data_IF_271814870131
#
_entry.id   IF_271814870131
#
_cell.length_a   1.000
_cell.length_b   1.000
_cell.length_c   1.000
_cell.angle_alpha   90.00
_cell.angle_beta   90.00
_cell.angle_gamma   90.00
#
_symmetry.space_group_name_H-M   'P 1'
#
loop_
_entity.id
_entity.type
_entity.pdbx_description
1 polymer ?
#
# COMPACT_ATOMS: atom_id res chain seq x y z
N UNK A 1 2.84 -20.51 10.68
CA UNK A 1 2.19 -19.23 11.74
C UNK A 1 1.46 -18.63 11.52
N UNK A 2 0.49 -18.45 12.47
CA UNK A 2 -0.83 -17.46 12.49
C UNK A 2 -0.27 -16.03 12.14
N UNK A 3 -0.93 -15.36 11.89
CA UNK A 3 -0.72 -13.82 11.55
C UNK A 3 -0.63 -12.99 12.49
N UNK A 4 -1.52 -13.51 13.88
CA UNK A 4 -1.17 -13.15 15.27
C UNK A 4 0.11 -13.62 15.48
N UNK A 5 0.19 -15.21 15.58
CA UNK A 5 1.91 -15.81 16.18
C UNK A 5 2.77 -14.86 15.51
N UNK A 6 2.76 -14.46 14.47
CA UNK A 6 4.21 -13.86 13.80
C UNK A 6 4.09 -11.98 14.43
N UNK A 7 2.79 -11.45 14.62
CA UNK A 7 2.50 -10.04 15.07
C UNK A 7 3.34 -10.25 16.16
N UNK A 8 2.65 -11.13 17.66
CA UNK A 8 3.37 -10.97 18.81
C UNK A 8 4.87 -11.15 18.67
N UNK A 9 5.92 -11.92 18.16
CA UNK A 9 7.09 -11.51 17.67
C UNK A 9 7.52 -10.80 17.35
N UNK A 10 6.92 -9.92 16.30
CA UNK A 10 7.85 -8.11 15.61
C UNK A 10 6.88 -7.12 16.40
N UNK A 11 5.73 -7.26 17.00
CA UNK A 11 5.24 -6.39 18.10
C UNK A 11 6.15 -5.14 18.98
N UNK A 12 7.75 -6.41 19.57
CA UNK A 12 8.67 -5.42 20.24
C UNK A 12 9.11 -4.47 19.48
N UNK A 13 9.90 -4.41 18.00
CA UNK A 13 10.09 -3.44 17.63
C UNK A 13 9.21 -3.06 16.72
N UNK A 14 8.22 -3.33 16.44
CA UNK A 14 7.12 -2.70 15.27
C UNK A 14 6.83 -1.18 15.30
N UNK A 15 7.28 -0.23 14.28
CA UNK A 15 6.39 0.89 14.50
C UNK A 15 5.31 1.10 15.22
N UNK A 16 4.65 1.47 15.75
CA UNK A 16 3.42 1.98 16.42
C UNK A 16 2.51 0.97 16.51
N UNK A 17 3.39 0.30 16.93
CA UNK A 17 2.65 -1.55 17.89
C UNK A 17 1.71 -1.12 18.84
N UNK A 18 1.73 -0.23 19.72
CA UNK A 18 0.62 0.05 20.65
C UNK A 18 -0.66 0.60 20.14
N UNK A 19 -0.72 1.35 18.90
CA UNK A 19 -1.96 1.65 18.45
C UNK A 19 -2.14 0.78 17.33
N UNK A 20 -1.67 -0.95 17.47
CA UNK A 20 -2.18 -1.83 16.23
C UNK A 20 -3.62 -2.55 17.33
N UNK A 21 -3.87 -3.19 16.16
CA UNK A 21 -4.82 -3.65 16.63
C UNK A 21 -5.64 -4.47 15.48
N UNK A 22 -6.31 -5.71 15.84
CA UNK A 22 -6.90 -6.60 14.81
C UNK A 22 -8.40 -6.47 15.40
N UNK A 23 -9.03 -6.23 13.59
CA UNK A 23 -10.35 -6.00 13.61
C UNK A 23 -10.82 -7.08 12.71
N UNK A 24 -11.70 -7.93 13.00
CA UNK A 24 -11.96 -9.33 12.40
C UNK A 24 -13.93 -8.79 11.38
N UNK A 25 -13.42 -8.65 10.61
CA UNK A 25 -14.34 -8.03 9.28
C UNK A 25 -15.28 -9.34 8.60
N UNK A 26 -16.34 -9.75 8.02
CA UNK A 26 -16.66 -10.27 6.84
C UNK A 26 -15.93 -10.98 6.02
N UNK A 27 -15.25 -9.77 5.64
CA UNK A 27 -14.07 -10.14 4.55
C UNK A 27 -12.44 -10.88 5.12
N UNK A 28 -12.75 -11.23 6.47
CA UNK A 28 -11.11 -11.66 6.99
C UNK A 28 -10.94 -10.01 8.23
N UNK A 29 -9.94 -10.90 9.10
CA UNK A 29 -8.94 -10.45 10.19
C UNK A 29 -8.36 -8.75 9.33
N UNK A 30 -8.39 -8.04 10.02
CA UNK A 30 -7.28 -6.82 9.14
C UNK A 30 -6.57 -6.48 10.86
N UNK A 31 -5.29 -6.62 10.51
CA UNK A 31 -4.05 -5.60 10.90
C UNK A 31 -4.48 -4.36 10.93
N UNK A 32 -4.53 -3.39 11.98
CA UNK A 32 -4.69 -1.76 11.53
C UNK A 32 -4.23 -1.26 12.69
N UNK A 33 -3.23 -0.23 12.42
CA UNK A 33 -2.92 0.68 13.56
C UNK A 33 -3.64 2.09 13.55
N UNK A 34 -3.92 2.30 14.55
CA UNK A 34 -5.00 3.75 14.50
C UNK A 34 -4.35 4.95 15.76
N UNK A 35 -4.07 5.87 15.07
CA UNK A 35 -3.45 6.82 16.19
C UNK A 35 -4.19 8.15 15.80
N UNK A 36 -3.94 9.18 16.84
CA UNK A 36 -4.19 10.22 16.44
C UNK A 36 -5.98 10.63 16.91
N UNK A 37 -6.43 11.97 16.93
CA UNK A 37 -7.39 12.32 16.75
C UNK A 37 -8.00 13.50 15.57
N UNK A 38 -9.26 13.15 15.06
CA UNK A 38 -9.68 14.30 14.53
C UNK A 38 -10.10 13.84 12.60
N UNK A 39 -9.73 14.33 11.69
CA UNK A 39 -10.14 14.16 10.39
C UNK A 39 -10.04 12.44 10.11
N UNK A 40 -10.58 11.72 9.83
CA UNK A 40 -10.31 10.71 9.29
C UNK A 40 -9.61 10.82 8.24
N UNK A 41 -7.93 9.97 7.81
CA UNK A 41 -7.23 9.83 6.73
C UNK A 41 -6.90 8.05 6.97
N UNK A 42 -7.03 7.97 5.79
CA UNK A 42 -6.85 6.30 5.30
C UNK A 42 -5.41 6.27 4.57
N UNK A 43 -4.43 5.74 4.78
CA UNK A 43 -3.22 5.63 4.87
C UNK A 43 -3.17 4.36 4.16
N UNK A 44 -3.21 3.85 2.84
CA UNK A 44 -3.03 2.51 1.88
C UNK A 44 -1.61 2.27 1.33
N UNK A 45 -0.51 1.66 1.58
CA UNK A 45 0.54 0.76 1.54
C UNK A 45 0.58 0.31 0.32
N UNK A 46 1.95 0.04 -0.25
CA UNK A 46 2.25 -1.14 -1.75
C UNK A 46 2.29 -2.26 -1.47
N UNK A 47 2.36 -2.65 -2.54
CA UNK A 47 2.54 -4.14 -2.63
C UNK A 47 3.80 -4.22 -2.23
N UNK A 48 3.68 -5.86 -1.14
CA UNK A 48 5.00 -6.09 -0.26
C UNK A 48 5.14 -5.40 0.40
N UNK A 49 4.92 -4.05 1.30
CA UNK A 49 5.04 -3.25 2.19
C UNK A 49 3.73 -3.99 3.59
N UNK A 50 3.75 -3.21 4.43
CA UNK A 50 2.28 -3.36 5.21
C UNK A 50 2.53 -1.72 5.80
N UNK A 51 1.39 -1.08 6.93
CA UNK A 51 1.44 -0.60 7.50
C UNK A 51 2.62 0.35 8.31
N UNK A 52 3.75 -0.45 8.36
CA UNK A 52 5.04 -0.27 8.84
C UNK A 52 5.24 1.26 7.64
N UNK A 53 5.25 1.02 6.56
CA UNK A 53 5.67 1.74 5.75
C UNK A 53 5.71 3.49 6.00
N UNK A 54 4.37 3.74 6.44
CA UNK A 54 3.60 5.43 6.82
C UNK A 54 4.31 5.30 8.16
N UNK A 55 5.30 4.96 8.94
CA UNK A 55 5.50 5.41 10.49
C UNK A 55 5.91 6.74 10.82
N UNK A 56 6.82 7.24 10.04
CA UNK A 56 7.13 8.72 9.44
C UNK A 56 5.92 9.71 9.06
N UNK A 57 5.46 9.26 8.16
CA UNK A 57 4.12 10.30 7.49
C UNK A 57 3.11 9.88 8.74
N UNK A 58 3.18 9.26 9.62
CA UNK A 58 1.89 8.78 10.90
C UNK A 58 2.27 9.92 11.86
N UNK A 59 3.69 10.12 12.22
CA UNK A 59 4.37 10.40 13.49
C UNK A 59 4.01 12.24 12.90
N UNK A 60 4.05 12.45 11.82
CA UNK A 60 4.08 13.83 11.06
C UNK A 60 2.41 14.36 11.57
N UNK A 61 1.43 13.19 11.20
CA UNK A 61 0.65 13.70 11.03
C UNK A 61 -0.61 13.03 12.09
N UNK A 62 -0.21 12.67 12.95
CA UNK A 62 -1.30 12.17 14.29
C UNK A 62 -1.67 13.30 15.28
N UNK A 63 -0.91 14.15 14.95
CA UNK A 63 -1.33 16.08 15.80
C UNK A 63 -2.46 16.62 15.39
N UNK A 64 -3.00 15.95 13.99
CA UNK A 64 -4.33 16.85 13.24
C UNK A 64 -5.23 16.13 12.66
N UNK A 65 -4.75 14.69 12.71
CA UNK A 65 -5.39 13.66 11.91
C UNK A 65 -5.98 12.37 13.04
N UNK A 66 -6.90 11.81 12.79
CA UNK A 66 -7.10 10.21 13.02
C UNK A 66 -6.95 9.65 11.57
N UNK A 67 -5.64 8.75 11.88
CA UNK A 67 -4.85 8.15 10.76
C UNK A 67 -5.52 6.60 11.30
N UNK A 68 -5.61 6.14 9.96
CA UNK A 68 -6.10 4.92 9.65
C UNK A 68 -4.94 3.94 8.91
N UNK A 69 -4.67 2.80 9.34
CA UNK A 69 -3.38 2.36 8.27
C UNK A 69 -3.81 0.93 8.60
N UNK A 70 -4.18 0.21 7.96
CA UNK A 70 -4.75 -1.04 7.64
C UNK A 70 -3.37 -1.17 6.86
N UNK A 71 -2.85 -2.70 7.37
CA UNK A 71 -2.19 -3.65 6.37
C UNK A 71 -3.27 -4.65 5.80
N UNK A 72 -2.43 -4.39 4.13
CA UNK A 72 -4.09 -4.53 2.83
C UNK A 72 -4.28 -6.41 3.20
N UNK A 73 -4.86 -6.92 2.88
CA UNK A 73 -5.49 -8.22 2.70
C UNK A 73 -4.32 -8.91 2.24
N UNK A 74 -3.79 -10.06 3.14
CA UNK A 74 -3.27 -11.02 3.10
C UNK A 74 -1.85 -10.40 2.61
N UNK A 75 -1.19 -9.56 3.42
CA UNK A 75 -0.16 -8.37 3.56
C UNK A 75 -0.03 -8.24 4.97
N UNK A 76 1.46 -8.02 5.47
CA UNK A 76 1.64 -7.68 6.79
C UNK A 76 1.40 -8.73 7.70
N UNK A 77 0.44 -8.42 8.55
CA UNK A 77 -0.44 -9.73 9.24
C UNK A 77 -1.68 -9.64 9.49
N UNK A 78 -2.39 -8.69 8.30
CA UNK A 78 -3.85 -8.98 7.96
C UNK A 78 -4.04 -10.42 7.78
N UNK A 79 -4.99 -11.56 7.11
CA UNK A 79 -5.36 -12.32 6.64
C UNK A 79 -5.49 -12.45 5.28
N UNK A 80 -4.96 -13.61 5.43
CA UNK A 80 -4.76 -14.50 3.45
C UNK A 80 -5.76 -14.13 3.14
N UNK A 81 -6.53 -13.71 1.59
CA UNK A 81 -7.23 -13.93 0.99
C UNK A 81 -7.19 -15.22 0.36
N UNK A 82 -8.66 -16.04 -0.18
CA UNK A 82 -8.27 -16.92 -1.06
C UNK A 82 -8.22 -16.26 -2.64
N UNK A 83 -7.73 -17.22 -3.59
CA UNK A 83 -7.44 -16.79 -4.69
C UNK A 83 -8.18 -16.18 -5.75
N UNK A 84 -9.33 -16.24 -5.49
CA UNK A 84 -10.83 -15.97 -6.19
C UNK A 84 -11.20 -14.71 -5.39
N UNK A 85 -10.55 -13.50 -4.62
CA UNK A 85 -11.39 -12.71 -4.10
C UNK A 85 -9.59 -11.48 -4.27
N UNK A 86 -9.12 -11.45 -5.05
CA UNK A 86 -7.87 -10.55 -5.02
C UNK A 86 -7.59 -9.41 -5.93
N UNK A 87 -8.52 -9.04 -6.22
CA UNK A 87 -8.55 -8.07 -7.92
C UNK A 87 -8.77 -6.80 -7.06
N UNK A 88 -9.00 -5.46 -7.49
CA UNK A 88 -8.59 -4.44 -6.86
C UNK A 88 -10.17 -3.68 -6.69
N UNK A 89 -11.12 -3.94 -7.14
CA UNK A 89 -12.44 -4.07 -6.51
C UNK A 89 -12.67 -4.64 -5.14
N UNK A 90 -12.49 -5.79 -5.17
CA UNK A 90 -12.65 -6.71 -3.71
C UNK A 90 -11.72 -6.31 -2.72
N UNK A 91 -10.71 -5.81 -3.15
CA UNK A 91 -9.62 -5.36 -1.92
C UNK A 91 -10.75 -3.86 -1.60
N UNK A 92 -10.81 -3.13 -2.52
CA UNK A 92 -11.47 -1.45 -1.88
C UNK A 92 -12.86 -2.01 -1.11
N UNK A 93 -13.96 -3.09 -1.27
CA UNK A 93 -15.09 -3.59 -0.62
C UNK A 93 -14.52 -3.94 0.58
N UNK A 94 -13.43 -4.80 0.50
CA UNK A 94 -13.29 -5.43 2.00
C UNK A 94 -12.87 -3.71 3.13
N UNK A 95 -11.93 -2.92 2.65
CA UNK A 95 -11.67 -1.75 3.49
C UNK A 95 -12.52 -0.73 3.54
N UNK A 96 -13.53 -0.75 2.67
CA UNK A 96 -15.12 -0.40 3.19
C UNK A 96 -15.83 -1.05 4.21
N UNK A 97 -15.55 -2.50 4.53
CA UNK A 97 -16.34 -3.21 5.44
C UNK A 97 -15.28 -2.99 6.41
N UNK A 98 -14.10 -2.69 6.57
CA UNK A 98 -13.28 -2.42 7.52
C UNK A 98 -13.59 -1.31 8.52
N UNK A 99 -13.91 -0.02 7.29
CA UNK A 99 -14.22 1.79 7.81
C UNK A 99 -15.39 1.75 8.45
N UNK A 100 -16.68 0.98 7.69
CA UNK A 100 -17.86 0.34 8.41
C UNK A 100 -17.74 -0.01 10.24
N UNK A 101 -16.86 -1.21 10.41
CA UNK A 101 -16.49 -1.79 11.50
C UNK A 101 -15.85 -0.95 12.29
N UNK A 102 -15.52 -0.25 12.21
CA UNK A 102 -14.44 0.72 12.67
C UNK A 102 -15.07 1.99 13.12
N UNK A 103 -16.26 2.48 12.57
CA UNK A 103 -16.90 3.82 12.53
C UNK A 103 -16.14 4.68 12.23
N UNK A 104 -15.20 4.41 10.78
CA UNK A 104 -14.50 5.39 9.82
C UNK A 104 -15.28 6.02 8.85
N UNK A 105 -14.96 7.39 8.73
CA UNK A 105 -15.52 7.50 7.23
C UNK A 105 -14.09 8.73 6.83
N UNK A 106 -13.25 8.10 5.80
CA UNK A 106 -11.98 8.10 5.18
C UNK A 106 -12.54 10.09 4.42
N UNK A 107 -12.01 11.21 5.18
CA UNK A 107 -11.89 12.23 4.65
C UNK A 107 -11.16 12.55 3.43
N UNK A 108 -9.46 11.97 3.85
CA UNK A 108 -8.56 11.71 3.01
C UNK A 108 -8.21 10.91 2.53
N UNK A 109 -7.45 10.15 1.83
CA UNK A 109 -6.78 9.25 1.43
C UNK A 109 -4.98 9.38 0.88
N UNK A 110 -4.16 8.56 1.56
CA UNK A 110 -2.87 8.70 1.14
C UNK A 110 -2.13 7.22 0.65
N UNK A 111 -1.91 7.10 -0.57
CA UNK A 111 -1.95 5.94 -1.32
C UNK A 111 -0.31 5.71 -1.75
N UNK A 112 0.16 5.15 -1.23
CA UNK A 112 1.62 4.60 -2.13
C UNK A 112 1.41 3.26 -2.47
N UNK A 113 2.19 3.46 -4.34
CA UNK A 113 2.54 2.23 -5.12
C UNK A 113 1.01 1.77 -5.77
N UNK A 114 1.01 0.63 -5.50
CA UNK A 114 -0.34 -0.25 -5.41
C UNK A 114 -1.28 0.23 -4.45
N UNK A 115 -1.21 0.58 -3.53
CA UNK A 115 -2.12 1.40 -2.58
C UNK A 115 -2.59 2.78 -3.05
N UNK A 116 -2.11 3.46 -3.96
CA UNK A 116 -2.71 4.86 -4.86
C UNK A 116 -3.73 4.27 -5.83
N UNK A 117 -3.58 3.11 -6.80
CA UNK A 117 -4.58 2.40 -7.47
C UNK A 117 -5.55 1.92 -6.09
N UNK A 118 -5.49 1.33 -5.17
CA UNK A 118 -6.46 0.98 -4.43
C UNK A 118 -7.57 2.42 -3.93
N UNK A 119 -6.55 3.36 -3.43
CA UNK A 119 -7.30 4.28 -3.03
C UNK A 119 -8.32 5.36 -4.01
N UNK A 120 -8.04 5.26 -5.47
CA UNK A 120 -8.72 5.33 -6.16
C UNK A 120 -9.60 4.45 -6.58
N UNK A 121 -9.40 3.34 -6.76
CA UNK A 121 -10.54 2.61 -6.63
C UNK A 121 -11.70 2.39 -5.34
N UNK A 122 -11.15 3.08 -3.72
CA UNK A 122 -11.80 3.17 -3.16
C UNK A 122 -13.01 4.31 -2.78
N UNK A 123 -12.36 5.12 -3.39
CA UNK A 123 -13.24 6.33 -3.35
C UNK A 123 -14.53 6.72 -4.82
N UNK A 124 -14.03 5.66 -6.06
CA UNK A 124 -15.20 4.74 -6.80
C UNK A 124 -16.35 3.80 -6.10
N UNK A 125 -16.19 3.06 -5.41
CA UNK A 125 -17.00 2.14 -4.74
C UNK A 125 -17.63 2.52 -3.09
N UNK A 126 -16.74 3.65 -2.98
CA UNK A 126 -17.36 4.33 -1.37
C UNK A 126 -18.71 4.75 -1.38
N UNK A 127 -19.82 4.59 -0.37
CA UNK A 127 -21.06 5.66 -0.65
C UNK A 127 -20.86 6.88 -0.25
N UNK A 128 -19.43 7.26 0.87
CA UNK A 128 -19.42 8.36 1.08
C UNK A 128 -17.66 8.55 0.44
N UNK A 129 -17.34 9.97 -0.42
CA UNK A 129 -16.16 9.96 -1.29
C UNK A 129 -15.19 10.69 -0.19
N UNK A 130 -14.05 10.57 -0.33
CA UNK A 130 -13.21 11.25 0.13
C UNK A 130 -13.23 12.91 -0.38
N UNK A 131 -13.00 13.76 0.34
CA UNK A 131 -12.54 15.24 -0.04
C UNK A 131 -10.86 15.30 -1.41
N UNK A 132 -10.04 14.41 -1.25
CA UNK A 132 -9.07 14.15 -1.90
C UNK A 132 -8.20 12.93 -1.61
N UNK A 133 -7.19 12.91 -2.30
CA UNK A 133 -5.92 11.47 -2.60
C UNK A 133 -4.78 12.02 -2.75
N UNK A 134 -3.90 12.03 -1.92
CA UNK A 134 -2.44 11.75 -2.52
C UNK A 134 -1.80 10.49 -2.82
N UNK A 135 -1.67 10.54 -3.80
CA UNK A 135 -1.05 9.58 -4.84
C UNK A 135 0.72 9.60 -4.32
N UNK A 136 1.53 9.17 -4.09
CA UNK A 136 3.22 8.66 -4.28
C UNK A 136 3.38 7.63 -4.81
N UNK A 137 4.06 8.09 -6.12
CA UNK A 137 4.76 6.92 -6.95
C UNK A 137 3.94 5.58 -7.23
N UNK A 138 2.46 6.28 -7.72
CA UNK A 138 1.55 5.38 -8.22
C UNK A 138 1.43 4.40 -9.05
N UNK A 139 1.14 3.31 -8.79
CA UNK A 139 1.06 2.28 -10.16
C UNK A 139 -0.11 2.04 -10.89
N UNK A 140 -0.39 3.24 -11.26
CA UNK A 140 -0.98 3.12 -12.55
C UNK A 140 -1.45 2.76 -13.80
N UNK A 141 0.47 1.73 -13.76
CA UNK A 141 0.65 1.09 -14.93
C UNK A 141 0.85 -0.19 -14.87
N UNK A 142 0.26 -1.12 -16.11
CA UNK A 142 0.74 -2.39 -16.10
C UNK A 142 2.21 -2.67 -15.38
N UNK A 143 2.89 -3.43 -14.82
CA UNK A 143 3.90 -4.34 -14.32
C UNK A 143 4.41 -4.71 -15.75
N UNK A 144 5.64 -4.17 -16.44
CA UNK A 144 6.09 -4.70 -17.62
C UNK A 144 5.54 -4.84 -18.79
N UNK A 145 5.71 -3.55 -19.66
CA UNK A 145 5.36 -2.87 -20.96
C UNK A 145 5.00 -3.63 -21.96
N UNK A 146 5.63 -5.17 -22.18
CA UNK A 146 5.75 -6.11 -23.22
C UNK A 146 5.51 -7.46 -22.89
N UNK A 147 5.79 -7.92 -21.66
CA UNK A 147 6.09 -9.18 -20.95
C UNK A 147 4.16 -9.22 -19.99
N UNK A 148 3.60 -8.12 -19.95
CA UNK A 148 2.63 -7.54 -18.79
C UNK A 148 1.52 -9.09 -19.03
N UNK A 149 0.98 -9.97 -20.18
CA UNK A 149 0.12 -10.68 -20.75
C UNK A 149 0.87 -11.99 -19.81
N UNK A 150 2.40 -12.32 -20.40
CA UNK A 150 3.02 -13.35 -20.13
C UNK A 150 2.90 -13.46 -18.74
N UNK A 151 3.60 -12.45 -18.27
CA UNK A 151 3.76 -12.72 -16.51
C UNK A 151 2.61 -12.49 -15.80
N UNK A 152 1.72 -11.95 -16.12
CA UNK A 152 0.30 -11.96 -15.63
C UNK A 152 -0.17 -13.84 -15.48
N UNK A 153 -0.12 -14.29 -16.22
CA UNK A 153 -0.30 -15.80 -16.69
C UNK A 153 0.18 -16.47 -15.60
N UNK A 154 1.88 -16.70 -15.75
CA UNK A 154 2.61 -16.69 -15.06
C UNK A 154 2.64 -17.04 -13.39
N UNK A 155 2.27 -15.72 -12.77
CA UNK A 155 1.98 -14.52 -11.48
C UNK A 155 1.08 -15.34 -11.35
N UNK A 156 -0.66 -16.14 -12.07
CA UNK A 156 -1.15 -16.26 -11.34
C UNK A 156 -1.49 -17.57 -11.09
N UNK A 157 -0.36 -18.66 -12.22
CA UNK A 157 0.15 -19.99 -11.96
C UNK A 157 0.75 -19.87 -10.25
N UNK A 158 1.94 -19.40 -11.02
CA UNK A 158 2.89 -18.81 -9.36
C UNK A 158 2.15 -18.48 -8.08
N UNK A 159 1.00 -17.76 -7.89
CA UNK A 159 0.39 -17.67 -6.78
C UNK A 159 -0.63 -18.58 -6.55
N UNK A 160 -1.05 -19.61 -7.07
CA UNK A 160 -2.00 -20.46 -6.42
C UNK A 160 -1.04 -21.58 -6.29
N UNK A 161 0.45 -21.55 -6.41
CA UNK A 161 1.75 -22.40 -5.87
C UNK A 161 1.49 -22.26 -4.63
N UNK A 162 1.50 -23.73 -3.36
CA UNK A 162 1.56 -23.04 -1.98
C UNK A 162 2.55 -23.39 -1.48
N UNK A 163 3.87 -23.96 -2.32
CA UNK A 163 5.31 -24.21 -1.86
C UNK A 163 6.04 -23.22 -2.13
N UNK A 164 5.89 -22.52 -3.25
CA UNK A 164 6.79 -21.08 -3.40
C UNK A 164 6.72 -20.33 -2.58
N UNK A 165 5.98 -19.77 -1.87
CA UNK A 165 5.85 -18.86 -1.04
C UNK A 165 6.81 -19.36 0.57
N UNK A 166 6.43 -20.46 0.38
CA UNK A 166 7.78 -21.10 1.84
C UNK A 166 8.92 -21.22 1.68
N UNK A 167 9.38 -21.54 0.35
CA UNK A 167 10.35 -21.41 -0.42
C UNK A 167 11.11 -20.18 -0.39
N UNK A 168 10.50 -19.16 -0.85
CA UNK A 168 10.98 -17.40 -0.79
C UNK A 168 10.66 -17.36 0.51
N UNK A 169 10.34 -17.67 1.66
CA UNK A 169 10.31 -17.20 3.35
C UNK A 169 11.74 -17.58 3.53
N UNK A 170 12.09 -18.57 2.84
CA UNK A 170 13.53 -19.54 3.97
C UNK A 170 14.75 -18.18 4.26
N UNK A 171 15.67 -19.03 5.54
CA UNK A 171 16.47 -18.00 5.10
C UNK A 171 17.40 -17.38 4.14
N UNK A 172 17.74 -18.84 3.70
CA UNK A 172 18.89 -19.54 2.64
C UNK A 172 18.72 -18.36 1.30
N UNK A 173 17.24 -18.59 1.14
CA UNK A 173 17.24 -16.98 0.29
C UNK A 173 16.63 -15.57 0.74
N UNK A 174 16.07 -15.12 1.42
CA UNK A 174 15.79 -14.33 2.11
C UNK A 174 16.66 -13.22 2.18
N UNK A 175 17.65 -13.78 2.98
CA UNK A 175 19.50 -12.76 3.31
C UNK A 175 19.54 -11.90 2.14
N UNK A 176 19.38 -12.62 0.90
CA UNK A 176 19.77 -11.81 -0.32
C UNK A 176 18.62 -11.00 -0.63
N UNK A 177 17.22 -11.67 -0.59
CA UNK A 177 16.30 -10.75 -1.42
C UNK A 177 15.83 -9.57 -0.72
N UNK A 178 16.12 -9.72 0.66
CA UNK A 178 15.59 -7.94 1.35
C UNK A 178 16.64 -6.94 0.81
N UNK A 179 17.99 -7.14 1.03
CA UNK A 179 19.29 -6.25 0.65
C UNK A 179 18.64 -5.41 -1.11
N UNK A 180 18.65 -6.80 -1.82
CA UNK A 180 18.64 -6.60 -2.75
C UNK A 180 16.84 -6.15 -3.29
N UNK A 181 15.62 -6.13 -3.27
CA UNK A 181 14.38 -5.66 -3.17
C UNK A 181 14.31 -3.93 -2.76
N UNK A 182 15.21 -4.15 -1.92
CA UNK A 182 14.93 -2.52 -0.98
C UNK A 182 15.81 -1.64 -2.22
N UNK A 183 17.50 -2.20 -2.70
CA UNK A 183 18.10 -1.73 -3.55
C UNK A 183 17.53 -1.05 -4.73
N UNK A 184 16.93 -2.23 -5.33
CA UNK A 184 16.08 -1.97 -6.36
C UNK A 184 14.69 -0.85 -6.26
N UNK A 185 14.70 -0.48 -6.04
CA UNK A 185 13.63 0.68 -5.00
C UNK A 185 14.63 2.37 -5.46
N UNK A 186 15.51 2.16 -5.61
CA UNK A 186 16.52 3.52 -5.46
C UNK A 186 16.58 3.82 -3.98
N UNK A 187 15.58 3.55 -3.44
CA UNK A 187 15.43 4.31 -1.98
C UNK A 187 16.45 3.64 -0.73
N UNK A 188 16.69 4.85 -0.07
CA UNK A 188 17.76 4.40 1.09
C UNK A 188 16.51 4.33 2.47
N UNK A 189 16.66 3.14 2.65
CA UNK A 189 15.75 3.07 4.25
C UNK A 189 16.76 2.69 5.17
N UNK A 190 15.66 3.04 5.82
CA UNK A 190 16.33 2.96 7.80
C UNK A 190 16.29 1.37 8.12
N UNK A 191 17.38 1.31 8.79
CA UNK A 191 17.71 -0.15 9.49
C UNK A 191 16.73 -0.78 10.00
N UNK A 192 15.60 -0.34 10.59
CA UNK A 192 14.56 -0.71 11.69
C UNK A 192 13.78 -0.84 10.55
N UNK A 193 13.58 0.01 9.50
CA UNK A 193 12.57 -0.24 8.30
C UNK A 193 13.05 -1.63 7.02
N UNK A 194 13.76 -1.84 7.26
CA UNK A 194 14.72 -2.64 6.37
C UNK A 194 14.05 -4.14 7.60
N UNK A 195 14.67 -4.10 8.88
CA UNK A 195 14.29 -5.05 9.98
C UNK A 195 12.78 -5.55 9.95
N UNK A 196 11.57 -4.54 9.26
CA UNK A 196 10.50 -4.78 9.48
C UNK A 196 10.20 -5.40 8.00
N UNK A 197 10.95 -5.40 6.71
CA UNK A 197 10.59 -5.55 5.62
C UNK A 197 11.15 -7.29 5.62
N UNK A 198 12.25 -7.59 6.50
CA UNK A 198 12.81 -9.29 6.44
C UNK A 198 11.87 -9.76 7.27
N UNK A 199 10.81 -9.52 7.78
CA UNK A 199 10.52 -10.05 9.24
C UNK A 199 8.80 -9.85 7.90
N UNK A 200 8.59 -9.47 7.25
CA UNK A 200 7.22 -9.41 6.34
C UNK A 200 7.55 -10.81 5.09
N UNK A 201 9.12 -10.62 5.06
CA UNK A 201 9.65 -11.51 4.03
C UNK A 201 9.35 -12.96 4.42
N UNK A 202 9.99 -13.14 5.73
CA UNK A 202 9.69 -14.28 6.52
C UNK A 202 8.47 -15.43 6.70
N UNK A 203 7.57 -14.61 6.35
CA UNK A 203 6.30 -14.81 6.12
C UNK A 203 5.68 -15.57 5.21
N UNK A 204 5.56 -16.61 5.12
CA UNK A 204 4.91 -17.10 3.76
C UNK A 204 3.65 -16.96 3.52
N UNK A 205 2.81 -16.38 4.54
CA UNK A 205 1.59 -15.67 4.04
C UNK A 205 1.58 -14.37 3.42
N UNK A 206 2.36 -13.55 4.11
CA UNK A 206 2.41 -12.31 3.38
C UNK A 206 3.36 -12.57 1.75
N UNK A 207 4.02 -13.06 1.28
CA UNK A 207 4.68 -13.51 -0.01
C UNK A 207 3.28 -13.49 -0.49
N UNK A 208 2.46 -14.87 -0.15
CA UNK A 208 1.53 -15.49 -0.78
C UNK A 208 0.53 -14.66 -1.12
N UNK A 209 -0.01 -13.61 -0.08
CA UNK A 209 -0.55 -12.27 -0.67
C UNK A 209 -0.45 -11.18 -1.09
N UNK A 210 0.77 -10.90 -1.17
CA UNK A 210 1.38 -10.56 -2.45
C UNK A 210 1.52 -10.68 -3.45
N UNK A 211 2.10 -11.70 -3.89
CA UNK A 211 1.81 -12.29 -5.23
C UNK A 211 0.34 -12.87 -5.84
N UNK A 212 -0.69 -12.79 -4.90
CA UNK A 212 -2.38 -12.83 -5.26
C UNK A 212 -2.63 -11.87 -5.94
N UNK A 213 -2.42 -10.87 -4.65
CA UNK A 213 -2.97 -9.06 -5.24
C UNK A 213 -2.01 -8.89 -6.85
N UNK A 214 -0.70 -9.21 -6.51
CA UNK A 214 -0.21 -8.51 -8.17
C UNK A 214 -0.77 -9.65 -9.41
N UNK A 215 -1.11 -10.85 -8.88
CA UNK A 215 -1.69 -11.98 -10.22
C UNK A 215 -3.36 -11.47 -10.14
N UNK A 216 -3.70 -10.88 -9.33
CA UNK A 216 -5.36 -10.37 -9.47
C UNK A 216 -5.69 -8.41 -10.13
N UNK A 217 -4.23 -8.07 -10.26
CA UNK A 217 -4.31 -6.63 -10.46
C UNK A 217 -4.65 -6.11 -12.01
N UNK A 218 -5.60 -6.05 -12.02
CA UNK A 218 -6.66 -5.68 -12.95
C UNK A 218 -6.81 -4.16 -13.41
N UNK A 219 -5.75 -3.12 -13.89
CA UNK A 219 -6.17 -1.55 -14.01
C UNK A 219 -6.73 -0.87 -15.32
N UNK A 220 -6.62 -1.44 -16.09
CA UNK A 220 -8.06 -1.04 -17.31
C UNK A 220 -9.25 -0.82 -16.80
N UNK A 221 -10.09 -1.84 -16.51
CA UNK A 221 -11.00 -0.70 -15.88
C UNK A 221 -11.35 0.53 -14.69
N UNK A 222 -10.34 0.08 -13.75
CA UNK A 222 -10.11 1.67 -13.13
C UNK A 222 -9.65 2.54 -14.00
N UNK A 223 -8.78 2.73 -14.85
CA UNK A 223 -8.43 3.66 -15.43
C UNK A 223 -9.30 4.22 -16.29
N UNK A 224 -10.43 3.89 -16.95
CA UNK A 224 -11.16 4.01 -17.82
C UNK A 224 -12.14 5.17 -16.85
N UNK A 225 -12.37 5.05 -15.37
CA UNK A 225 -13.12 5.98 -14.47
C UNK A 225 -12.46 6.55 -14.32
N UNK A 226 -11.01 6.86 -13.94
CA UNK A 226 -10.62 8.03 -13.68
C UNK A 226 -11.07 9.40 -13.36
N UNK A 227 -11.79 9.59 -14.54
CA UNK A 227 -12.40 10.70 -14.70
C UNK A 227 -13.77 10.98 -14.28
N UNK A 228 -14.14 10.14 -13.45
CA UNK A 228 -15.40 9.71 -12.61
C UNK A 228 -14.83 10.93 -10.90
N UNK A 229 -13.67 10.64 -10.96
CA UNK A 229 -13.41 11.51 -9.39
C UNK A 229 -13.68 12.92 -9.52
N UNK A 230 -14.22 13.48 -9.28
CA UNK A 230 -14.08 15.26 -8.92
C UNK A 230 -13.38 15.60 -7.72
N UNK A 231 -12.98 15.10 -6.97
CA UNK A 231 -12.07 15.18 -5.63
C UNK A 231 -10.64 15.75 -6.66
N UNK A 232 -9.83 16.82 -6.06
CA UNK A 232 -8.31 16.89 -6.10
C UNK A 232 -7.71 14.94 -5.77
N UNK A 233 -6.70 14.90 -6.77
CA UNK A 233 -5.80 14.00 -7.02
C UNK A 233 -4.73 14.12 -7.07
N UNK A 234 -3.62 14.40 -6.14
CA UNK A 234 -2.15 14.99 -6.26
C UNK A 234 -2.02 13.74 -6.42
N UNK A 235 -0.57 14.07 -7.61
CA UNK A 235 0.48 12.82 -7.52
C UNK A 235 2.05 13.32 -7.09
N UNK A 236 2.68 12.33 -6.28
CA UNK A 236 4.29 12.98 -6.08
C UNK A 236 4.83 11.55 -7.07
N UNK A 237 5.58 11.85 -7.27
CA UNK A 237 6.68 11.15 -7.97
C UNK A 237 8.25 11.63 -7.84
N UNK A 238 8.62 10.27 -6.90
CA UNK A 238 10.25 10.52 -7.08
C UNK A 238 11.57 10.33 -8.09
N UNK A 239 12.10 11.22 -8.38
CA UNK A 239 12.69 11.15 -9.52
C UNK A 239 13.83 9.97 -9.54
N UNK A 240 14.21 9.53 -8.47
CA UNK A 240 15.16 8.06 -8.42
C UNK A 240 14.35 7.04 -7.83
N UNK A 241 13.08 7.25 -8.30
CA UNK A 241 12.01 5.88 -8.44
C UNK A 241 12.66 5.30 -9.65
N UNK A 242 13.33 3.76 -8.81
CA UNK A 242 13.62 2.49 -10.01
C UNK A 242 12.77 1.57 -10.36
N UNK A 243 11.68 1.85 -9.65
CA UNK A 243 10.61 0.73 -9.48
C UNK A 243 9.50 1.31 -10.09
N UNK A 244 8.88 2.28 -10.54
CA UNK A 244 7.84 3.15 -11.27
C UNK A 244 8.43 4.45 -12.14
N UNK A 245 9.40 4.63 -12.74
CA UNK A 245 9.94 5.52 -13.77
C UNK A 245 8.98 6.71 -13.28
N UNK A 246 9.02 8.07 -13.08
CA UNK A 246 8.69 9.40 -12.38
C UNK A 246 7.27 9.58 -13.84
N UNK A 247 7.55 9.52 -14.86
CA UNK A 247 6.85 9.71 -15.99
C UNK A 247 5.59 9.25 -16.36
N UNK A 248 5.49 7.31 -15.40
CA UNK A 248 4.57 6.50 -15.58
C UNK A 248 3.85 6.43 -14.62
N UNK A 249 4.73 7.49 -13.29
CA UNK A 249 3.46 7.30 -12.02
C UNK A 249 2.83 8.53 -12.45
N UNK A 250 3.41 9.58 -13.35
CA UNK A 250 2.66 10.95 -13.61
C UNK A 250 1.77 10.42 -14.68
N UNK A 251 1.76 9.59 -15.69
CA UNK A 251 0.92 9.25 -16.56
C UNK A 251 -0.09 9.41 -16.90
N UNK A 252 -1.23 9.10 -15.70
CA UNK A 252 -2.54 9.51 -15.27
C UNK A 252 -2.97 10.81 -15.30
N UNK A 253 -2.25 11.81 -15.25
CA UNK A 253 -2.33 13.02 -14.39
C UNK A 253 -3.68 13.63 -15.69
N UNK A 254 -3.38 13.74 -16.91
CA UNK A 254 -4.28 13.79 -17.67
C UNK A 254 -6.08 13.28 -18.05
N UNK A 255 -5.99 12.26 -17.25
CA UNK A 255 -6.99 11.49 -17.06
C UNK A 255 -8.06 12.10 -15.74
N UNK A 256 -7.73 12.83 -15.02
CA UNK A 256 -8.12 13.49 -13.62
C UNK A 256 -8.19 14.60 -14.17
N UNK A 257 -9.82 15.05 -13.30
CA UNK A 257 -10.58 16.35 -13.75
C UNK A 257 -9.86 17.57 -12.48
N UNK A 258 -9.38 17.13 -11.50
CA UNK A 258 -8.58 18.05 -10.78
C UNK A 258 -7.61 17.32 -10.11
N UNK A 259 -6.57 17.07 -11.03
CA UNK A 259 -4.89 16.79 -10.87
C UNK A 259 -3.77 17.77 -10.71
N UNK A 260 -2.93 17.39 -9.65
CA UNK A 260 -1.86 18.08 -9.79
C UNK A 260 -0.66 17.27 -9.28
N UNK A 261 0.40 17.54 -9.90
CA UNK A 261 2.02 16.82 -9.69
C UNK A 261 3.03 17.51 -8.93
N UNK A 262 3.95 16.72 -8.10
CA UNK A 262 5.11 17.21 -7.53
C UNK A 262 5.69 16.34 -8.12
N UNK A 263 7.32 16.74 -7.98
CA UNK A 263 8.41 16.01 -8.39
C UNK A 263 9.58 15.98 -7.14
N UNK A 264 9.57 14.80 -6.34
CA UNK A 264 10.87 15.37 -5.66
C UNK A 264 12.25 14.71 -6.10
N UNK A 265 12.99 15.61 -6.14
CA UNK A 265 14.57 15.23 -6.53
C UNK A 265 15.21 14.42 -5.31
N UNK A 266 15.94 13.18 -5.67
CA UNK A 266 16.91 12.59 -4.52
C UNK A 266 15.87 11.66 -3.83
N UNK A 267 14.70 11.22 -4.02
CA UNK A 267 14.02 9.88 -3.51
C UNK A 267 14.02 9.22 -4.58
N UNK A 268 13.67 8.01 -3.84
CA UNK A 268 13.34 6.84 -4.52
C UNK A 268 11.80 6.48 -4.45
N UNK A 269 11.65 5.05 -4.74
CA UNK A 269 10.36 4.84 -4.40
C UNK A 269 10.04 4.25 -3.26
N UNK A 270 10.07 4.98 -2.07
CA UNK A 270 10.00 4.79 -0.99
C UNK A 270 9.85 6.30 -0.10
N UNK A 271 9.87 7.23 -1.05
CA UNK A 271 10.09 8.68 -0.86
C UNK A 271 9.32 8.84 0.42
N UNK A 272 8.15 8.42 0.68
CA UNK A 272 7.53 8.08 2.08
C UNK A 272 7.83 8.10 3.40
N UNK A 273 9.12 7.03 3.12
CA UNK A 273 10.06 6.70 3.98
C UNK A 273 11.54 7.48 4.15
N UNK A 274 11.54 7.62 3.08
CA UNK A 274 12.84 8.83 2.95
C UNK A 274 12.98 10.09 3.71
N UNK A 275 11.64 10.79 2.88
CA UNK A 275 11.16 11.95 4.09
C UNK A 275 9.99 12.21 3.61
N UNK A 276 9.49 11.57 4.82
CA UNK A 276 8.08 11.55 5.39
C UNK A 276 7.58 13.03 5.80
N UNK A 277 8.14 14.14 6.37
CA UNK A 277 7.84 15.43 6.17
C UNK A 277 7.73 15.77 5.01
N UNK A 278 8.50 15.74 4.03
CA UNK A 278 8.29 16.43 2.75
C UNK A 278 6.46 15.99 2.30
N UNK A 279 6.56 14.52 2.48
CA UNK A 279 5.02 14.02 1.98
C UNK A 279 4.39 14.63 2.98
N UNK A 280 4.24 15.03 4.11
CA UNK A 280 3.09 15.50 5.07
C UNK A 280 2.92 16.81 4.82
N UNK A 281 3.82 18.00 4.48
CA UNK A 281 3.97 18.94 3.91
C UNK A 281 3.28 19.04 2.91
N UNK A 282 3.33 18.14 1.81
CA UNK A 282 2.22 18.66 0.65
C UNK A 282 0.90 18.08 0.88
N UNK A 283 0.94 16.86 1.53
CA UNK A 283 -0.50 16.75 2.12
C UNK A 283 -1.45 17.94 3.41
N UNK A 284 -0.84 18.42 4.15
CA UNK A 284 -1.47 19.56 4.96
C UNK A 284 -1.44 20.97 3.74
N UNK A 285 -0.57 21.01 2.96
CA UNK A 285 -1.24 22.03 1.69
C UNK A 285 -2.49 21.74 0.68
N UNK A 286 -2.41 20.31 0.88
CA UNK A 286 -4.15 19.73 0.05
C UNK A 286 -5.14 19.51 0.50
N UNK A 287 -4.71 19.80 2.20
CA UNK A 287 -6.15 20.13 3.48
C UNK A 287 -6.24 21.03 4.04
N UNK A 288 -5.87 22.63 3.56
CA UNK A 288 -5.91 23.78 4.35
C UNK A 288 -6.76 24.81 2.67
#
# INVERSE_FOLDING_TARGET
MSSKQTWRAASAFWPGADNSHFVDTPGGSFHVRISGAGEDVLLLHGAGASGHSFAGVANALTARHRLIIPDLPGQGFSALLPTEQVGLPEFADRLISLMAKIEATPRWIIGHSAGAALATQFALQATERPEGILCINAAFNPFGSVAAPIFSKAARLLARNQWLPRLLASPALRWRATPAMLSDTGSSVDPLMSQCYDTLLSNPNHIAGTLRMMAGWDLPPLLARLSQLEMPIWLIAAEGDKTIPPDRSLSVISKLKNGRSFRLPGLGHLAHEEDPEAIADIFLEMTA
#
